data_IF_216131518841
#
_entry.id   IF_216131518841
#
_cell.length_a   1.000
_cell.length_b   1.000
_cell.length_c   1.000
_cell.angle_alpha   90.00
_cell.angle_beta   90.00
_cell.angle_gamma   90.00
#
_symmetry.space_group_name_H-M   'P 1'
#
loop_
_entity.id
_entity.type
_entity.pdbx_description
1 polymer ?
#
# COMPACT_ATOMS: atom_id res chain seq x y z
N UNK A 1 9.23 9.84 -87.81
CA UNK A 1 8.92 9.31 -86.61
C UNK A 1 10.05 8.30 -85.78
N UNK A 2 10.14 8.65 -84.62
CA UNK A 2 10.89 8.62 -83.69
C UNK A 2 10.18 8.46 -82.01
N UNK A 3 8.88 7.34 -81.42
CA UNK A 3 7.71 6.95 -80.70
C UNK A 3 9.01 7.67 -79.04
N UNK A 4 8.05 8.04 -78.17
CA UNK A 4 8.49 8.29 -76.41
C UNK A 4 7.74 7.66 -75.96
N UNK A 5 8.20 6.50 -75.28
CA UNK A 5 7.70 5.68 -74.29
C UNK A 5 7.18 6.38 -73.12
N UNK A 6 6.65 6.56 -73.24
CA UNK A 6 6.03 7.01 -71.11
C UNK A 6 6.06 5.99 -70.44
N UNK A 7 6.72 6.12 -69.30
CA UNK A 7 6.50 4.40 -68.11
C UNK A 7 5.93 5.22 -67.33
N UNK A 8 4.61 4.75 -67.13
CA UNK A 8 3.61 5.31 -66.07
C UNK A 8 3.97 4.37 -64.99
N UNK A 9 4.46 4.83 -63.87
CA UNK A 9 5.36 4.22 -62.72
C UNK A 9 4.08 3.67 -61.83
N UNK A 10 3.72 2.37 -61.34
CA UNK A 10 2.24 2.17 -60.35
C UNK A 10 2.80 2.62 -59.08
N UNK A 11 2.43 3.83 -58.56
CA UNK A 11 2.44 3.74 -57.17
C UNK A 11 1.61 3.17 -56.33
N UNK A 12 1.95 1.97 -55.80
CA UNK A 12 1.61 0.80 -54.64
C UNK A 12 1.51 1.60 -53.40
N UNK A 13 0.44 2.36 -53.32
CA UNK A 13 0.02 2.86 -52.03
C UNK A 13 -0.42 1.45 -51.31
N UNK A 14 0.61 1.11 -49.97
CA UNK A 14 -0.05 0.20 -49.17
C UNK A 14 -0.70 1.61 -48.22
N UNK A 15 -2.20 1.30 -47.77
CA UNK A 15 -2.90 1.61 -47.26
C UNK A 15 -2.78 0.67 -45.31
N UNK A 16 -1.61 1.32 -44.97
CA UNK A 16 -1.70 0.46 -44.26
C UNK A 16 -3.03 0.85 -42.57
N UNK A 17 -3.38 0.26 -42.39
CA UNK A 17 -4.88 0.00 -42.01
C UNK A 17 -4.42 0.06 -40.35
N UNK A 18 -4.57 0.95 -39.68
CA UNK A 18 -4.02 1.12 -38.52
C UNK A 18 -5.14 0.21 -37.55
N UNK A 19 -5.18 -1.11 -37.59
CA UNK A 19 -5.87 -1.61 -36.28
C UNK A 19 -5.95 -1.14 -34.99
N UNK A 20 -6.48 -0.40 -34.55
CA UNK A 20 -6.87 0.68 -33.24
C UNK A 20 -7.33 -0.84 -32.16
N UNK A 21 -6.00 -1.60 -31.83
CA UNK A 21 -5.97 -2.33 -30.35
C UNK A 21 -6.71 -1.82 -29.71
N UNK A 22 -7.66 -1.62 -29.23
CA UNK A 22 -8.37 -1.17 -28.17
C UNK A 22 -7.95 -1.57 -26.96
N UNK A 23 -6.47 -1.24 -26.15
CA UNK A 23 -5.89 -1.55 -25.12
C UNK A 23 -7.19 -1.29 -23.83
N UNK A 24 -7.55 -2.96 -23.19
CA UNK A 24 -8.45 -2.05 -22.09
C UNK A 24 -7.55 -1.13 -20.67
N UNK A 25 -8.03 0.25 -20.88
CA UNK A 25 -7.80 1.04 -19.94
C UNK A 25 -7.83 0.10 -18.48
N UNK A 26 -6.84 0.13 -17.88
CA UNK A 26 -7.16 0.20 -16.70
C UNK A 26 -7.85 1.73 -16.07
N UNK A 27 -8.80 0.91 -15.03
CA UNK A 27 -9.71 1.84 -14.37
C UNK A 27 -8.53 2.49 -13.31
N UNK A 28 -7.54 3.97 -13.32
CA UNK A 28 -6.45 4.07 -12.63
C UNK A 28 -7.24 5.14 -11.72
N UNK A 29 -7.43 4.81 -10.28
CA UNK A 29 -8.20 5.21 -9.12
C UNK A 29 -7.13 6.60 -8.73
N UNK A 30 -8.35 7.72 -8.36
CA UNK A 30 -8.16 8.67 -8.05
C UNK A 30 -7.40 8.83 -6.87
N UNK A 31 -6.32 9.29 -6.13
CA UNK A 31 -5.87 9.73 -5.09
C UNK A 31 -6.90 9.51 -3.77
N UNK A 32 -7.78 10.52 -4.21
CA UNK A 32 -9.10 10.47 -2.81
C UNK A 32 -9.73 9.30 -3.20
N UNK A 33 -9.79 8.35 -4.32
CA UNK A 33 -10.43 7.08 -3.74
C UNK A 33 -9.50 6.08 -3.70
N UNK A 34 -8.24 6.22 -3.33
CA UNK A 34 -6.65 5.42 -2.38
C UNK A 34 -7.19 5.53 -1.53
N UNK A 35 -7.23 6.62 -1.07
CA UNK A 35 -7.09 7.38 0.59
C UNK A 35 -8.51 7.14 1.01
N UNK A 36 -9.47 6.85 0.15
CA UNK A 36 -10.49 6.42 0.99
C UNK A 36 -10.79 5.19 1.25
N UNK A 37 -10.39 4.31 0.36
CA UNK A 37 -10.10 2.46 0.38
C UNK A 37 -9.66 2.36 1.55
N UNK A 38 -8.29 3.26 1.76
CA UNK A 38 -7.21 2.78 3.14
C UNK A 38 -7.96 2.98 4.23
N UNK A 39 -8.55 4.30 3.90
CA UNK A 39 -9.07 5.02 5.38
C UNK A 39 -10.32 3.80 6.01
N UNK A 40 -10.55 3.53 4.90
CA UNK A 40 -12.55 2.63 5.10
C UNK A 40 -11.94 1.12 5.55
N UNK A 41 -10.59 0.96 5.52
CA UNK A 41 -9.94 -0.63 5.78
C UNK A 41 -9.54 -0.51 7.60
N UNK A 42 -9.41 -1.79 7.49
CA UNK A 42 -8.87 -2.54 8.58
C UNK A 42 -7.28 -1.71 8.94
N UNK A 43 -6.84 -1.57 8.05
CA UNK A 43 -5.51 -0.98 7.99
C UNK A 43 -4.92 -0.02 8.80
N UNK A 44 -4.16 0.17 9.51
CA UNK A 44 -3.62 1.19 10.21
C UNK A 44 -2.47 2.27 9.54
N UNK A 45 -2.27 2.94 10.49
CA UNK A 45 -1.13 4.05 10.08
C UNK A 45 0.02 3.36 10.09
N UNK A 46 0.95 1.93 10.85
CA UNK A 46 1.70 1.44 11.33
C UNK A 46 1.88 0.57 10.07
N UNK A 47 0.19 0.13 9.30
CA UNK A 47 0.91 -0.72 8.07
C UNK A 47 0.98 -0.38 6.81
N UNK A 48 0.43 0.93 6.91
CA UNK A 48 0.69 2.17 5.80
C UNK A 48 2.29 2.18 5.87
N UNK A 49 2.47 2.12 7.43
CA UNK A 49 3.94 2.86 7.09
C UNK A 49 5.39 2.03 6.48
N UNK A 50 5.14 0.94 7.36
CA UNK A 50 5.71 -0.93 7.07
C UNK A 50 5.52 -0.92 5.03
N UNK A 51 4.24 -1.11 4.63
CA UNK A 51 3.94 -1.10 3.21
C UNK A 51 5.14 -0.12 2.32
N UNK A 52 4.98 0.86 2.94
CA UNK A 52 5.66 2.59 2.18
C UNK A 52 7.52 2.11 2.05
N UNK A 53 7.76 1.57 3.31
CA UNK A 53 9.11 1.28 3.87
C UNK A 53 9.67 0.27 2.84
N UNK A 54 8.64 -0.56 2.81
CA UNK A 54 9.53 -2.16 1.62
C UNK A 54 9.66 -1.84 0.71
N UNK A 55 8.93 -0.51 0.31
CA UNK A 55 9.61 -0.25 -1.22
C UNK A 55 10.17 1.33 -1.13
N UNK A 56 11.03 1.65 0.29
CA UNK A 56 11.14 3.02 0.15
C UNK A 56 10.73 4.18 -0.07
N UNK A 57 9.20 4.13 0.23
CA UNK A 57 7.99 5.11 0.12
C UNK A 57 7.77 5.41 1.48
N UNK A 58 7.26 6.97 1.30
CA UNK A 58 7.16 7.23 2.49
C UNK A 58 5.51 6.97 2.72
N UNK A 59 4.83 6.94 4.00
CA UNK A 59 3.83 6.51 4.40
C UNK A 59 2.43 7.07 3.50
N UNK A 60 2.49 7.84 2.82
CA UNK A 60 1.49 8.50 2.10
C UNK A 60 1.40 7.77 1.16
N UNK A 61 2.68 6.93 0.30
CA UNK A 61 2.39 6.04 -0.86
C UNK A 61 2.31 4.48 -0.22
N UNK A 62 2.73 4.11 1.21
CA UNK A 62 2.19 3.27 1.60
C UNK A 62 0.05 3.17 1.44
N UNK A 63 -0.35 4.11 2.12
CA UNK A 63 -1.60 4.24 1.87
C UNK A 63 -2.42 4.09 0.74
N UNK A 64 -1.61 4.67 -0.10
CA UNK A 64 -2.10 5.03 -1.69
C UNK A 64 -1.68 3.44 -2.27
N UNK A 65 -1.18 2.70 -1.62
CA UNK A 65 -0.43 1.35 -2.41
C UNK A 65 -1.56 0.07 -1.68
N UNK A 66 -1.98 0.45 -0.14
CA UNK A 66 -3.28 -0.22 -0.01
C UNK A 66 -4.51 -0.26 -0.23
N UNK A 67 -4.78 1.21 -0.70
CA UNK A 67 -5.99 1.78 -1.37
C UNK A 67 -6.08 1.07 -2.64
N UNK A 68 -5.28 1.22 -3.30
CA UNK A 68 -5.15 0.41 -4.49
C UNK A 68 -5.41 -1.20 -4.23
N UNK A 69 -4.62 -1.58 -3.72
CA UNK A 69 -4.58 -3.10 -3.82
C UNK A 69 -5.87 -3.38 -3.33
N UNK A 70 -6.90 -2.87 -2.66
CA UNK A 70 -8.12 -3.10 -1.89
C UNK A 70 -9.33 -2.62 -3.19
N UNK A 71 -9.40 -1.56 -3.90
CA UNK A 71 -9.91 -1.22 -4.98
C UNK A 71 -9.50 -2.50 -6.22
N UNK A 72 -8.43 -2.75 -6.37
CA UNK A 72 -7.91 -4.06 -7.34
C UNK A 72 -8.68 -4.90 -7.10
N UNK A 73 -9.80 -5.36 -5.47
CA UNK A 73 -9.80 -6.73 -5.23
C UNK A 73 -8.55 -7.81 -4.97
N UNK A 74 -7.57 -7.15 -4.84
CA UNK A 74 -6.38 -8.01 -3.91
C UNK A 74 -6.07 -7.43 -3.05
N UNK A 75 -6.51 -6.81 -2.03
CA UNK A 75 -6.68 -6.47 -0.94
C UNK A 75 -6.11 -7.63 0.15
N UNK A 76 -6.53 -8.98 -0.14
CA UNK A 76 -6.30 -10.41 0.70
C UNK A 76 -4.34 -10.81 0.33
N UNK A 77 -3.85 -9.76 -0.62
CA UNK A 77 -2.24 -9.66 -0.45
C UNK A 77 -1.35 -9.16 0.18
N UNK A 78 -2.14 -8.53 1.51
CA UNK A 78 -1.85 -6.76 1.80
C UNK A 78 -1.31 -7.72 3.70
N UNK A 79 -1.74 -8.90 4.06
CA UNK A 79 -0.89 -9.64 5.19
C UNK A 79 0.49 -10.23 4.82
N UNK A 80 0.67 -10.56 3.41
CA UNK A 80 1.57 -11.09 2.48
C UNK A 80 3.06 -10.32 2.82
N UNK A 81 2.21 -8.78 2.39
CA UNK A 81 2.94 -7.57 1.98
C UNK A 81 3.75 -7.19 3.45
N UNK A 82 2.80 -7.62 4.49
CA UNK A 82 3.27 -6.75 5.76
C UNK A 82 4.26 -7.88 6.53
N UNK A 83 4.30 -8.93 6.49
CA UNK A 83 4.87 -10.64 6.49
C UNK A 83 6.66 -10.06 5.97
N UNK A 84 5.96 -9.77 4.33
CA UNK A 84 8.03 -9.54 3.92
C UNK A 84 8.14 -7.99 4.56
N UNK A 85 7.54 -7.04 4.81
CA UNK A 85 7.95 -5.79 5.44
C UNK A 85 8.41 -6.31 6.55
N UNK A 86 7.94 -7.01 7.45
CA UNK A 86 8.82 -7.38 8.91
C UNK A 86 9.73 -8.67 8.35
N UNK A 87 9.84 -9.40 7.66
CA UNK A 87 11.28 -9.62 7.08
C UNK A 87 12.64 -9.19 6.82
N UNK A 88 12.38 -7.76 5.82
CA UNK A 88 13.27 -7.03 5.92
C UNK A 88 13.23 -5.72 6.63
N UNK A 89 12.87 -6.32 8.17
CA UNK A 89 13.11 -5.87 9.29
C UNK A 89 12.88 -4.36 9.30
N UNK A 90 11.52 -4.02 8.46
CA UNK A 90 10.57 -2.79 8.96
C UNK A 90 9.90 -2.75 9.97
N UNK A 91 9.85 -1.91 11.14
CA UNK A 91 9.28 -1.50 12.58
C UNK A 91 8.39 -0.01 12.48
N UNK A 92 7.65 -0.09 13.18
CA UNK A 92 6.87 1.04 13.60
C UNK A 92 7.18 1.15 14.99
N UNK A 93 7.77 2.64 15.60
CA UNK A 93 7.73 3.39 16.63
C UNK A 93 6.42 3.70 17.30
N UNK A 94 6.71 3.79 18.75
CA UNK A 94 5.44 4.08 19.71
C UNK A 94 5.04 5.07 19.06
N UNK A 95 5.33 6.25 18.31
CA UNK A 95 4.94 7.70 18.08
C UNK A 95 3.90 7.06 16.21
N UNK A 96 4.05 5.80 16.04
CA UNK A 96 3.32 5.50 14.86
C UNK A 96 2.03 4.64 15.09
N UNK A 97 1.96 4.07 16.55
CA UNK A 97 0.74 3.68 16.88
C UNK A 97 -0.38 4.90 17.20
N UNK A 98 -1.47 4.26 17.21
CA UNK A 98 -2.89 4.99 17.71
C UNK A 98 -3.05 5.29 19.22
N UNK A 99 -1.94 4.87 20.30
CA UNK A 99 -1.84 4.46 21.28
C UNK A 99 -1.24 6.04 22.31
N UNK A 100 -1.98 6.40 23.08
CA UNK A 100 -1.76 7.42 23.95
C UNK A 100 -0.60 6.79 24.98
N UNK A 101 -0.20 8.06 25.85
CA UNK A 101 0.71 7.91 26.94
C UNK A 101 -0.41 7.40 27.72
N UNK A 102 -1.61 7.42 28.37
CA UNK A 102 -2.57 6.59 29.28
C UNK A 102 -2.48 5.43 28.95
N UNK A 103 -2.63 4.96 27.70
CA UNK A 103 -3.03 3.41 27.42
C UNK A 103 -1.45 2.96 27.64
N UNK A 104 -0.47 3.47 27.22
CA UNK A 104 1.14 3.04 27.87
C UNK A 104 1.07 2.78 28.97
N UNK A 105 0.44 3.45 30.00
CA UNK A 105 0.42 3.62 31.45
C UNK A 105 -0.77 2.14 31.94
N UNK A 106 -1.88 2.10 31.15
CA UNK A 106 -2.24 0.92 31.40
C UNK A 106 -2.17 -0.64 31.23
N UNK A 107 -1.24 -0.61 30.03
CA UNK A 107 -0.67 -1.54 29.49
C UNK A 107 0.45 -1.97 30.55
N UNK A 108 1.04 -0.95 30.61
CA UNK A 108 2.14 -1.56 32.18
C UNK A 108 1.73 -2.11 33.19
N UNK A 109 0.35 -1.84 33.62
CA UNK A 109 0.10 -1.95 34.73
C UNK A 109 -0.78 -3.57 34.72
N UNK A 110 -1.27 -3.55 33.59
CA UNK A 110 -2.03 -4.72 33.05
C UNK A 110 -1.04 -6.13 32.78
N UNK A 111 0.14 -5.70 32.59
CA UNK A 111 1.05 -6.99 32.30
C UNK A 111 2.28 -6.91 32.98
N UNK A 112 1.92 -6.29 34.56
CA UNK A 112 3.41 -5.82 34.59
C UNK A 112 4.55 -5.59 34.77
N UNK A 113 4.49 -4.52 33.59
CA UNK A 113 5.94 -3.93 32.62
C UNK A 113 6.66 -3.14 33.95
N UNK A 114 8.01 -3.44 33.95
CA UNK A 114 9.14 -2.89 34.90
C UNK A 114 8.78 -1.02 34.39
N UNK A 115 8.12 -0.45 33.28
CA UNK A 115 8.37 0.76 32.99
C UNK A 115 7.19 1.30 32.21
N UNK A 116 6.33 2.53 32.10
CA UNK A 116 5.67 2.97 30.86
C UNK A 116 6.63 2.48 29.48
N UNK A 117 8.15 2.58 29.56
CA UNK A 117 8.78 2.82 28.63
C UNK A 117 8.98 1.25 28.12
N UNK A 118 8.75 0.66 28.77
CA UNK A 118 8.84 -0.99 28.40
C UNK A 118 7.20 -1.27 27.72
N UNK A 119 6.31 -0.09 28.08
CA UNK A 119 5.09 -0.58 27.47
C UNK A 119 5.32 -0.01 26.32
N UNK A 120 5.64 0.97 26.24
CA UNK A 120 5.53 1.96 24.75
C UNK A 120 6.17 0.59 23.53
N UNK A 121 7.17 0.37 24.03
CA UNK A 121 8.18 -0.45 23.44
C UNK A 121 7.62 -1.94 23.00
N UNK A 122 6.79 -2.40 23.86
CA UNK A 122 5.69 -3.37 23.38
C UNK A 122 4.62 -3.31 22.49
N UNK A 123 3.93 -2.13 23.03
CA UNK A 123 3.01 -1.55 22.87
C UNK A 123 3.40 -1.47 20.67
N UNK A 124 4.37 -0.49 20.36
CA UNK A 124 4.51 -0.79 19.28
C UNK A 124 5.32 -1.67 17.99
N UNK A 125 6.29 -3.25 19.18
CA UNK A 125 5.68 -4.11 18.89
C UNK A 125 4.78 -5.03 18.56
N UNK A 126 3.97 -4.92 19.18
CA UNK A 126 2.42 -5.59 19.05
C UNK A 126 2.02 -5.36 17.43
N UNK A 127 1.60 -4.12 17.62
CA UNK A 127 1.39 -3.05 16.70
C UNK A 127 1.93 -3.79 15.41
N UNK A 128 3.15 -3.31 15.35
CA UNK A 128 4.18 -3.95 14.09
C UNK A 128 3.48 -5.58 13.53
N UNK A 129 3.50 -6.41 14.60
CA UNK A 129 3.19 -7.41 14.34
C UNK A 129 1.72 -8.08 13.96
N UNK A 130 1.12 -6.67 13.98
CA UNK A 130 -0.65 -6.93 13.73
C UNK A 130 -1.34 -7.67 14.83
N UNK A 131 -0.91 -7.34 15.94
CA UNK A 131 -1.21 -8.18 17.58
C UNK A 131 -2.25 -6.86 18.33
N UNK A 132 -2.26 -5.85 17.61
CA UNK A 132 -3.00 -4.77 18.10
C UNK A 132 -4.11 -5.09 19.01
N UNK A 133 -5.19 -6.18 18.79
CA UNK A 133 -6.03 -6.89 19.64
C UNK A 133 -4.98 -7.17 21.54
N UNK A 134 -4.34 -7.57 21.25
CA UNK A 134 -4.07 -7.61 22.72
C UNK A 134 -3.77 -6.30 23.18
N UNK A 135 -3.51 -5.32 22.57
CA UNK A 135 -3.43 -4.50 23.58
C UNK A 135 -4.97 -3.82 23.71
N UNK A 136 -5.74 -4.10 23.05
CA UNK A 136 -7.01 -3.29 23.22
C UNK A 136 -7.62 -3.96 24.01
N UNK A 137 -7.49 -5.58 24.50
CA UNK A 137 -7.59 -6.60 25.96
C UNK A 137 -7.69 -5.79 27.10
N UNK A 138 -5.96 -5.97 27.04
CA UNK A 138 -5.03 -4.75 28.10
C UNK A 138 -5.65 -3.86 28.47
N UNK A 139 -6.55 -2.93 27.69
CA UNK A 139 -6.72 -1.48 27.72
C UNK A 139 -8.74 -1.77 28.00
N UNK A 140 -8.97 -3.24 28.16
CA UNK A 140 -10.53 -3.39 28.11
C UNK A 140 -11.72 -3.05 27.70
N UNK A 141 -11.06 -3.01 26.02
CA UNK A 141 -11.80 -1.65 25.04
C UNK A 141 -11.65 -2.52 23.18
#
# INVERSE_FOLDING_TARGET
MRSKRFAAGLFITTALSTIALETPAFAEYSFDQTFDAYAWSGYNYCDAKMVGMLWNQDVTQGKAIIGNKILNGIGEDIPLILAESRAAYNRCNWEDTAYDYDDALAVARAWNLGSVADAKGTIAFKVTNGDSYMIEQALGR
#
